data_IF_492265467225
#
_entry.id   IF_492265467225
#
_cell.length_a   1.000
_cell.length_b   1.000
_cell.length_c   1.000
_cell.angle_alpha   90.00
_cell.angle_beta   90.00
_cell.angle_gamma   90.00
#
_symmetry.space_group_name_H-M   'P 1'
#
loop_
_entity.id
_entity.type
_entity.pdbx_description
1 polymer ?
#
# COMPACT_ATOMS: atom_id res chain seq x y z
N UNK A 1 23.94 -7.53 75.74
CA UNK A 1 24.13 -8.16 74.12
C UNK A 1 22.89 -8.07 73.40
N UNK A 2 22.47 -7.63 72.39
CA UNK A 2 21.11 -6.76 71.56
C UNK A 2 21.64 -7.83 70.22
N UNK A 3 20.73 -9.00 70.16
CA UNK A 3 20.62 -9.71 68.55
C UNK A 3 20.09 -8.79 67.89
N UNK A 4 20.27 -8.36 66.53
CA UNK A 4 19.84 -7.58 65.50
C UNK A 4 19.30 -8.66 63.99
N UNK A 5 18.77 -9.16 63.98
CA UNK A 5 17.94 -9.53 63.05
C UNK A 5 17.47 -9.22 62.16
N UNK A 6 18.49 -9.35 60.59
CA UNK A 6 18.37 -8.74 59.56
C UNK A 6 17.50 -9.39 58.48
N UNK A 7 15.94 -9.09 58.52
CA UNK A 7 15.47 -10.04 57.75
C UNK A 7 15.39 -9.19 56.32
N UNK A 8 15.91 -10.11 55.40
CA UNK A 8 16.13 -10.47 54.04
C UNK A 8 15.17 -10.57 53.05
N UNK A 9 14.21 -9.52 52.82
CA UNK A 9 13.25 -9.50 51.93
C UNK A 9 13.80 -10.09 50.21
N UNK A 10 13.22 -11.32 49.79
CA UNK A 10 13.52 -11.63 48.43
C UNK A 10 12.26 -11.00 47.52
N UNK A 11 12.68 -10.32 46.65
CA UNK A 11 11.63 -9.57 46.12
C UNK A 11 11.32 -10.86 44.58
N UNK A 12 10.61 -11.22 44.32
CA UNK A 12 10.63 -12.05 43.37
C UNK A 12 9.75 -10.53 42.24
N UNK A 13 10.87 -10.66 41.02
CA UNK A 13 10.30 -9.98 39.75
C UNK A 13 9.53 -11.10 39.30
N UNK A 14 8.44 -11.60 39.26
CA UNK A 14 7.79 -12.17 38.19
C UNK A 14 7.64 -11.25 37.01
N UNK A 15 8.88 -11.60 36.19
CA UNK A 15 8.68 -11.52 34.68
C UNK A 15 7.42 -11.67 33.96
N UNK A 16 6.31 -10.70 33.80
CA UNK A 16 5.01 -11.56 32.85
C UNK A 16 5.68 -11.17 31.48
N UNK A 17 5.95 -12.55 30.71
CA UNK A 17 6.16 -12.80 29.57
C UNK A 17 4.81 -12.89 29.26
N UNK A 18 3.98 -11.42 28.52
CA UNK A 18 2.65 -11.68 27.56
C UNK A 18 3.28 -12.17 26.93
N UNK A 19 2.99 -13.45 25.91
CA UNK A 19 2.89 -14.08 24.78
C UNK A 19 2.63 -12.40 23.70
N UNK A 20 3.35 -11.91 23.00
CA UNK A 20 3.35 -11.67 21.46
C UNK A 20 2.31 -12.36 20.71
N UNK A 21 0.79 -11.79 21.19
CA UNK A 21 -0.43 -11.87 20.30
C UNK A 21 0.10 -11.53 18.76
N UNK A 22 0.15 -13.07 18.05
CA UNK A 22 0.19 -12.13 16.37
C UNK A 22 -1.18 -11.83 16.40
N UNK A 23 -0.44 -10.30 15.89
CA UNK A 23 -1.52 -9.75 14.78
C UNK A 23 -2.17 -10.36 13.84
N UNK A 24 -2.94 -11.14 14.52
CA UNK A 24 -3.79 -12.08 13.33
C UNK A 24 -5.10 -10.92 13.27
N UNK A 25 -5.88 -11.05 12.35
CA UNK A 25 -7.01 -10.39 11.63
C UNK A 25 -7.79 -9.11 12.23
N UNK A 26 -6.74 -7.92 11.45
CA UNK A 26 -7.09 -6.72 11.44
C UNK A 26 -8.81 -6.55 11.20
N UNK A 27 -9.77 -7.68 11.41
CA UNK A 27 -11.19 -7.48 10.48
C UNK A 27 -10.97 -7.93 9.49
N UNK A 28 -10.27 -8.79 9.15
CA UNK A 28 -10.34 -9.65 7.52
C UNK A 28 -11.16 -10.14 7.59
N UNK A 29 -12.91 -10.39 7.17
CA UNK A 29 -13.21 -11.86 6.73
C UNK A 29 -13.10 -12.91 6.82
N UNK A 30 -13.45 -13.84 7.44
CA UNK A 30 -13.52 -15.23 6.74
C UNK A 30 -14.28 -15.66 5.66
N UNK A 31 -13.55 -16.54 5.29
CA UNK A 31 -14.31 -17.10 3.99
C UNK A 31 -13.44 -17.42 2.48
N UNK A 32 -14.07 -17.13 1.74
CA UNK A 32 -13.29 -17.42 0.13
C UNK A 32 -12.90 -15.47 -0.24
N UNK A 33 -12.04 -15.31 -0.55
CA UNK A 33 -11.46 -14.21 -0.99
C UNK A 33 -11.89 -13.92 -2.69
N UNK A 34 -12.58 -14.48 -2.80
CA UNK A 34 -13.43 -13.89 -4.12
C UNK A 34 -15.07 -13.44 -4.03
N UNK A 35 -15.35 -13.62 -2.60
CA UNK A 35 -16.34 -12.90 -1.66
C UNK A 35 -16.15 -11.21 -2.19
N UNK A 36 -17.71 -10.52 -2.11
CA UNK A 36 -17.70 -9.08 -1.94
C UNK A 36 -17.58 -8.87 -0.60
N UNK A 37 -17.57 -9.43 0.51
CA UNK A 37 -17.36 -8.72 1.76
C UNK A 37 -15.71 -8.62 1.79
N UNK A 38 -15.30 -10.23 1.70
CA UNK A 38 -13.29 -10.44 1.44
C UNK A 38 -12.57 -8.87 0.60
N UNK A 39 -13.71 -9.08 -0.34
CA UNK A 39 -12.91 -7.70 -1.55
C UNK A 39 -13.11 -6.29 -1.23
N UNK A 40 -14.41 -6.36 -0.58
CA UNK A 40 -14.95 -4.55 0.14
C UNK A 40 -13.64 -4.31 1.21
N UNK A 41 -13.27 -5.40 2.12
CA UNK A 41 -12.77 -5.52 2.89
C UNK A 41 -10.83 -4.82 2.51
N UNK A 42 -10.58 -5.96 1.79
CA UNK A 42 -9.06 -5.81 1.29
C UNK A 42 -8.86 -4.40 0.82
N UNK A 43 -9.81 -4.14 0.02
CA UNK A 43 -9.29 -2.88 -0.77
C UNK A 43 -9.71 -1.64 -0.20
N UNK A 44 -10.51 -1.41 0.52
CA UNK A 44 -10.53 0.02 1.33
C UNK A 44 -9.78 -0.35 2.07
N UNK A 45 -9.07 -0.78 3.02
CA UNK A 45 -8.22 -1.38 4.40
C UNK A 45 -6.86 -0.79 3.05
N UNK A 46 -6.56 -0.52 1.69
CA UNK A 46 -5.60 0.31 1.46
C UNK A 46 -5.26 1.54 1.69
N UNK A 47 -6.28 2.47 2.58
CA UNK A 47 -6.20 3.65 3.07
C UNK A 47 -6.75 3.52 4.51
N UNK A 48 -6.43 4.38 5.70
CA UNK A 48 -6.94 5.07 6.58
C UNK A 48 -8.62 4.55 6.80
N UNK A 49 -8.50 4.44 7.75
CA UNK A 49 -10.54 4.28 8.31
C UNK A 49 -11.13 5.05 8.14
N UNK A 50 -10.80 6.01 8.09
CA UNK A 50 -11.92 7.74 7.70
C UNK A 50 -11.99 7.87 6.64
N UNK A 51 -11.43 7.37 5.45
CA UNK A 51 -11.45 7.36 4.06
C UNK A 51 -11.75 5.97 3.35
N UNK A 52 -11.64 4.69 4.25
CA UNK A 52 -12.17 3.49 3.85
C UNK A 52 -13.58 3.27 4.02
N UNK A 53 -13.83 3.87 4.77
CA UNK A 53 -15.23 3.85 5.55
C UNK A 53 -16.65 3.73 4.39
N UNK A 54 -16.48 5.22 3.74
CA UNK A 54 -17.40 6.42 2.63
C UNK A 54 -16.56 6.03 1.08
N UNK A 55 -15.50 5.33 0.93
CA UNK A 55 -14.66 5.09 -0.01
C UNK A 55 -15.51 4.24 -1.06
N UNK A 56 -15.63 4.38 -2.31
CA UNK A 56 -16.75 3.70 -3.38
C UNK A 56 -15.61 2.11 -3.66
N UNK A 57 -15.92 1.19 -3.88
CA UNK A 57 -15.35 -0.13 -3.96
C UNK A 57 -15.10 -0.73 -5.15
N UNK A 58 -14.39 -1.04 -6.08
CA UNK A 58 -14.88 -1.83 -7.15
C UNK A 58 -13.98 -3.38 -7.37
N UNK A 59 -14.31 -4.13 -8.15
CA UNK A 59 -13.90 -5.47 -8.21
C UNK A 59 -12.75 -5.44 -9.04
N UNK A 60 -12.38 -4.58 -9.74
CA UNK A 60 -11.26 -4.31 -11.03
C UNK A 60 -11.91 -2.53 -11.49
N UNK A 61 -10.95 -1.96 -11.89
CA UNK A 61 -10.99 -0.82 -13.29
C UNK A 61 -12.19 -0.42 -13.68
N UNK A 62 -13.34 0.41 -13.71
CA UNK A 62 -14.75 0.14 -13.88
C UNK A 62 -14.42 0.51 -15.14
N UNK A 63 -13.21 1.62 -16.20
CA UNK A 63 -13.58 1.37 -17.45
C UNK A 63 -12.89 -0.08 -18.07
N UNK A 64 -12.57 -1.09 -17.52
CA UNK A 64 -12.21 -2.24 -17.90
C UNK A 64 -13.31 -3.47 -17.41
N UNK A 65 -14.22 -3.14 -17.12
CA UNK A 65 -15.15 -3.75 -16.83
C UNK A 65 -15.64 -4.13 -15.61
N UNK A 66 -14.47 -3.54 -14.17
CA UNK A 66 -15.19 -3.82 -13.21
C UNK A 66 -16.20 -3.21 -12.49
N UNK A 67 -16.86 -4.39 -11.49
CA UNK A 67 -18.15 -4.37 -10.63
C UNK A 67 -18.16 -3.57 -9.71
N UNK A 68 -19.35 -2.52 -9.30
CA UNK A 68 -19.45 -1.93 -8.20
C UNK A 68 -19.46 -2.94 -6.84
N UNK A 69 -19.57 -2.68 -6.07
CA UNK A 69 -18.76 -3.82 -5.31
C UNK A 69 -20.25 -2.73 -3.53
N UNK A 70 -19.40 -1.41 -3.77
CA UNK A 70 -19.53 -0.60 -2.56
C UNK A 70 -19.54 0.70 -3.22
N UNK A 71 -21.12 1.22 -2.90
CA UNK A 71 -21.58 2.68 -3.55
C UNK A 71 -20.60 3.80 -2.00
N UNK A 72 -19.50 4.37 -2.75
CA UNK A 72 -19.22 5.82 -1.07
C UNK A 72 -19.67 6.98 -1.48
N UNK A 73 -18.98 7.94 -0.52
CA UNK A 73 -19.70 9.18 -0.69
C UNK A 73 -18.79 10.43 -0.13
N UNK A 74 -17.55 10.07 -0.15
CA UNK A 74 -16.53 11.23 -0.09
C UNK A 74 -15.08 11.28 -1.18
N UNK A 75 -15.70 10.73 -2.20
CA UNK A 75 -15.13 11.16 -3.52
C UNK A 75 -13.71 9.93 -3.47
N UNK A 76 -13.12 9.11 -2.79
CA UNK A 76 -12.70 7.82 -3.14
C UNK A 76 -13.12 7.19 -3.24
N UNK A 77 -12.09 6.40 -4.53
CA UNK A 77 -12.70 4.84 -4.72
C UNK A 77 -11.27 3.93 -4.85
N UNK A 78 -11.98 2.94 -4.29
CA UNK A 78 -10.48 1.46 -3.87
C UNK A 78 -10.62 0.31 -5.01
N UNK A 79 -9.79 -0.15 -4.92
CA UNK A 79 -9.47 -1.47 -6.11
C UNK A 79 -8.30 -2.10 -6.79
N UNK A 80 -8.26 -3.22 -6.48
CA UNK A 80 -7.06 -3.80 -6.33
C UNK A 80 -6.42 -3.30 -7.74
N UNK A 81 -5.13 -3.38 -7.76
CA UNK A 81 -4.23 -2.48 -8.92
C UNK A 81 -3.31 -3.77 -9.12
N UNK A 82 -2.97 -4.79 -8.78
CA UNK A 82 -1.90 -5.91 -9.14
C UNK A 82 -1.88 -5.90 -11.46
N UNK A 83 -1.36 -5.78 -11.72
CA UNK A 83 -1.15 -5.70 -13.13
C UNK A 83 -1.09 -7.28 -13.09
N UNK A 84 -0.04 -8.42 -12.39
CA UNK A 84 0.06 -8.91 -12.97
C UNK A 84 -1.23 -10.16 -12.80
N UNK A 85 -2.00 -9.83 -11.94
CA UNK A 85 -3.57 -10.49 -11.93
C UNK A 85 -3.64 -11.71 -10.51
N UNK A 86 -4.10 -12.31 -10.58
CA UNK A 86 -4.39 -13.31 -9.63
C UNK A 86 -3.78 -14.11 -9.50
N UNK A 87 -2.61 -14.52 -8.50
CA UNK A 87 -1.78 -15.90 -8.99
C UNK A 87 -2.85 -17.11 -8.59
N UNK A 88 -3.88 -17.52 -8.03
CA UNK A 88 -5.07 -18.50 -7.69
C UNK A 88 -6.63 -17.93 -8.02
N UNK A 89 -6.63 -17.69 -9.38
CA UNK A 89 -8.14 -17.01 -10.14
C UNK A 89 -9.33 -17.99 -9.78
N UNK A 90 -9.36 -19.38 -9.49
CA UNK A 90 -9.99 -19.84 -8.78
C UNK A 90 -10.58 -19.57 -7.02
N UNK A 91 -9.77 -19.00 -6.40
CA UNK A 91 -9.40 -18.79 -5.41
C UNK A 91 -9.75 -17.51 -4.73
N UNK A 92 -9.35 -16.70 -5.74
CA UNK A 92 -9.04 -15.38 -5.45
C UNK A 92 -7.58 -14.81 -5.22
N UNK A 93 -7.35 -13.69 -4.61
CA UNK A 93 -5.82 -13.56 -4.21
C UNK A 93 -5.53 -14.25 -2.90
N UNK A 94 -3.92 -14.34 -2.78
CA UNK A 94 -3.81 -14.99 -2.03
C UNK A 94 -4.32 -14.35 -0.66
N UNK A 95 -3.67 -12.80 -0.35
CA UNK A 95 -4.49 -12.06 0.34
C UNK A 95 -4.46 -10.30 0.00
N UNK A 96 -4.44 -9.39 0.77
CA UNK A 96 -4.72 -8.18 0.06
C UNK A 96 -3.38 -7.03 0.34
N UNK A 97 -2.56 -7.79 0.65
CA UNK A 97 -0.75 -7.75 -0.42
C UNK A 97 -1.06 -8.21 -1.98
N UNK A 98 -0.79 -9.41 -2.13
CA UNK A 98 -0.90 -9.63 -3.63
C UNK A 98 -1.93 -9.14 -4.41
N UNK A 99 -3.09 -8.51 -3.76
CA UNK A 99 -4.25 -7.57 -5.00
C UNK A 99 -3.70 -6.29 -4.51
N UNK A 100 -2.72 -5.70 -4.26
CA UNK A 100 -1.98 -4.71 -4.46
C UNK A 100 -3.15 -3.62 -4.54
N UNK A 101 -4.06 -3.25 -3.27
CA UNK A 101 -4.92 -2.62 -3.22
C UNK A 101 -4.55 -1.01 -3.32
N UNK A 102 -5.12 0.13 -4.42
CA UNK A 102 -5.30 1.16 -3.98
C UNK A 102 -6.71 1.86 -3.86
N UNK A 103 -6.46 2.93 -2.96
CA UNK A 103 -7.29 3.88 -2.64
C UNK A 103 -7.07 5.26 -3.29
N UNK A 104 -7.81 5.87 -4.59
CA UNK A 104 -7.21 6.82 -4.81
C UNK A 104 -8.60 7.95 -5.27
N UNK A 105 -7.74 9.24 -5.53
CA UNK A 105 -9.03 10.23 -5.58
C UNK A 105 -9.07 10.40 -7.07
N UNK A 106 -10.07 11.07 -7.68
CA UNK A 106 -10.40 11.32 -8.71
C UNK A 106 -9.37 11.62 -10.11
N UNK A 107 -8.53 12.30 -9.33
CA UNK A 107 -7.29 12.86 -10.34
C UNK A 107 -6.22 11.48 -10.29
N UNK A 108 -5.85 10.82 -9.71
CA UNK A 108 -5.07 9.55 -9.64
C UNK A 108 -5.73 8.56 -10.34
N UNK A 109 -6.61 8.59 -10.73
CA UNK A 109 -7.80 7.81 -11.95
C UNK A 109 -7.41 8.55 -13.52
N UNK A 110 -7.47 9.62 -13.32
CA UNK A 110 -6.95 10.05 -14.60
C UNK A 110 -5.12 9.76 -15.47
N UNK A 111 -4.61 9.74 -14.30
CA UNK A 111 -3.05 9.42 -13.99
C UNK A 111 -3.39 8.25 -14.53
N UNK A 112 -3.68 7.63 -14.02
CA UNK A 112 -3.76 5.67 -13.97
C UNK A 112 -4.21 5.63 -15.53
N UNK A 113 -5.24 6.22 -15.80
CA UNK A 113 -5.92 6.01 -17.03
C UNK A 113 -4.48 6.56 -18.04
N UNK A 114 -4.06 7.46 -18.02
CA UNK A 114 -2.93 7.57 -18.92
C UNK A 114 -1.46 6.84 -18.98
N UNK A 115 -1.56 6.41 -17.61
CA UNK A 115 -0.29 5.52 -17.61
C UNK A 115 -0.79 4.20 -18.59
N UNK A 116 -2.01 3.66 -18.39
CA UNK A 116 -2.42 2.18 -19.01
C UNK A 116 -2.20 2.47 -20.36
N UNK A 117 -2.60 3.80 -21.07
CA UNK A 117 -2.70 4.40 -22.54
C UNK A 117 -1.32 4.97 -23.16
N UNK A 118 -0.30 4.77 -22.18
CA UNK A 118 1.03 5.25 -22.87
C UNK A 118 0.73 6.78 -23.07
N UNK A 119 -0.07 7.47 -22.52
CA UNK A 119 -0.23 8.45 -23.04
C UNK A 119 0.22 9.91 -21.69
N UNK A 120 0.32 11.24 -21.62
CA UNK A 120 1.13 12.02 -20.91
C UNK A 120 -0.38 12.30 -19.46
N UNK A 121 0.25 12.06 -18.38
CA UNK A 121 -1.32 12.50 -17.65
C UNK A 121 -1.34 14.02 -17.69
N UNK A 122 -2.65 14.27 -17.67
CA UNK A 122 -3.48 15.71 -17.87
C UNK A 122 -4.07 15.56 -16.29
N UNK A 123 -4.00 16.51 -15.50
CA UNK A 123 -4.83 16.64 -14.49
C UNK A 123 -4.87 18.21 -13.82
N UNK A 124 -6.01 18.12 -12.86
CA UNK A 124 -6.26 19.96 -13.15
C UNK A 124 -5.34 20.33 -11.71
N UNK A 125 -5.16 19.18 -10.86
CA UNK A 125 -4.65 19.32 -9.24
C UNK A 125 -3.98 18.05 -8.72
N UNK A 126 -3.31 18.23 -7.98
CA UNK A 126 -2.74 16.73 -7.40
C UNK A 126 -3.39 15.51 -6.72
N UNK A 127 -2.93 14.48 -7.51
CA UNK A 127 -3.68 13.14 -7.25
C UNK A 127 -3.34 12.44 -6.35
N UNK A 128 -3.55 12.43 -5.27
CA UNK A 128 -3.21 11.50 -3.83
C UNK A 128 -3.90 9.89 -4.04
N UNK A 129 -2.82 8.38 -3.69
CA UNK A 129 -3.69 7.12 -4.11
C UNK A 129 -3.35 6.95 -2.48
N UNK A 130 -3.81 6.34 -1.49
CA UNK A 130 -3.32 4.89 -0.70
C UNK A 130 -3.00 3.68 -1.00
N UNK A 131 -1.79 3.18 -0.32
CA UNK A 131 -1.79 1.36 -0.32
C UNK A 131 -0.55 1.39 0.51
N UNK A 132 -1.80 0.77 1.78
CA UNK A 132 -1.58 0.57 2.69
C UNK A 132 -1.26 -0.93 3.24
N UNK A 133 -1.11 -1.72 2.08
CA UNK A 133 -1.43 -3.17 1.86
C UNK A 133 0.14 -3.32 1.17
N UNK A 134 1.08 -2.18 0.39
CA UNK A 134 1.83 -2.11 -0.54
C UNK A 134 1.81 -2.77 -1.70
N UNK A 135 3.16 -2.81 -2.03
CA UNK A 135 2.70 -3.74 -3.52
C UNK A 135 3.73 -4.58 -3.85
N UNK A 136 3.57 -5.36 -4.91
CA UNK A 136 4.40 -6.66 -5.02
C UNK A 136 5.57 -6.35 -5.62
N UNK A 137 5.80 -5.07 -5.78
CA UNK A 137 7.10 -4.97 -6.35
C UNK A 137 7.11 -3.92 -7.69
N UNK A 138 8.34 -3.10 -7.70
CA UNK A 138 8.04 -2.22 -9.32
C UNK A 138 9.28 -2.29 -9.46
N UNK A 139 9.90 -1.57 -10.48
CA UNK A 139 11.16 -0.83 -10.95
C UNK A 139 10.95 0.82 -10.20
N UNK A 140 12.01 1.11 -9.76
CA UNK A 140 11.53 2.95 -9.43
C UNK A 140 12.14 3.53 -10.60
N UNK A 141 12.47 3.18 -11.67
CA UNK A 141 13.10 3.89 -12.93
C UNK A 141 12.18 4.02 -13.82
N UNK A 142 11.93 2.88 -14.17
CA UNK A 142 10.83 2.20 -15.14
C UNK A 142 9.50 1.85 -15.42
N UNK A 143 8.84 2.40 -15.91
CA UNK A 143 7.65 2.05 -15.77
C UNK A 143 7.48 0.55 -16.27
N UNK A 144 5.61 -0.43 -15.89
CA UNK A 144 5.54 -1.21 -16.62
C UNK A 144 6.27 -2.43 -16.94
N UNK A 145 7.22 -2.72 -15.64
CA UNK A 145 8.20 -3.58 -15.34
C UNK A 145 7.28 -4.60 -14.63
N UNK A 146 7.09 -5.98 -15.00
CA UNK A 146 6.37 -6.73 -14.05
C UNK A 146 7.50 -7.85 -13.51
N UNK A 147 8.55 -7.95 -13.46
CA UNK A 147 8.99 -8.72 -12.58
C UNK A 147 10.45 -8.54 -12.08
N UNK A 148 11.29 -8.72 -11.67
CA UNK A 148 12.63 -8.33 -10.61
C UNK A 148 13.64 -8.80 -11.40
N UNK A 149 13.59 -9.67 -12.44
CA UNK A 149 14.68 -9.81 -13.53
C UNK A 149 14.38 -8.98 -14.65
N UNK A 150 13.62 -8.25 -14.65
CA UNK A 150 13.11 -7.37 -15.86
C UNK A 150 13.77 -5.46 -15.47
N UNK A 151 13.79 -5.85 -14.16
CA UNK A 151 14.37 -4.59 -13.74
C UNK A 151 15.69 -3.83 -13.75
N UNK A 152 15.99 -2.33 -13.56
CA UNK A 152 17.29 -2.10 -13.09
C UNK A 152 17.71 -2.29 -12.37
N UNK A 153 19.90 -3.26 -12.21
CA UNK A 153 20.03 -3.63 -11.34
C UNK A 153 20.10 -2.18 -10.33
N UNK A 154 19.37 -2.96 -8.95
CA UNK A 154 18.96 -2.38 -7.47
C UNK A 154 17.92 -1.43 -7.44
N UNK A 155 17.13 -1.22 -9.02
CA UNK A 155 15.94 -0.63 -8.91
C UNK A 155 14.78 -1.18 -8.41
N UNK A 156 14.65 -2.84 -8.30
CA UNK A 156 13.66 -3.41 -7.30
C UNK A 156 13.08 -2.98 -6.09
N UNK A 157 12.01 -2.20 -5.90
CA UNK A 157 11.40 -2.13 -4.73
C UNK A 157 10.12 -2.95 -4.53
N UNK A 158 10.41 -3.90 -3.44
CA UNK A 158 8.66 -4.10 -2.98
C UNK A 158 8.13 -3.84 -1.96
N UNK A 159 7.51 -2.39 -2.04
CA UNK A 159 6.97 -1.39 -1.51
C UNK A 159 6.34 -2.18 -0.27
N UNK A 160 6.01 -1.48 1.49
CA UNK A 160 5.20 -1.75 2.70
C UNK A 160 4.13 -0.48 2.08
N UNK A 161 3.59 -0.21 3.55
CA UNK A 161 2.48 0.83 3.67
C UNK A 161 2.76 2.22 3.02
N UNK A 162 2.09 2.85 1.95
CA UNK A 162 2.91 4.19 1.33
C UNK A 162 0.99 5.06 0.63
N UNK A 163 1.81 6.08 0.63
CA UNK A 163 0.90 7.24 -0.28
C UNK A 163 1.64 7.90 -1.21
N UNK A 164 0.70 8.16 -2.60
CA UNK A 164 1.83 8.42 -3.58
C UNK A 164 1.05 9.81 -4.19
N UNK A 165 1.69 10.80 -3.76
CA UNK A 165 1.17 11.82 -4.68
C UNK A 165 1.75 12.21 -6.41
N UNK A 166 0.50 12.37 -7.28
CA UNK A 166 0.82 12.24 -8.67
C UNK A 166 0.84 14.04 -8.71
N UNK A 167 1.61 14.26 -9.24
CA UNK A 167 1.68 15.83 -9.36
C UNK A 167 1.61 16.38 -10.59
N UNK A 168 0.53 17.72 -10.67
CA UNK A 168 -0.42 18.37 -11.60
C UNK A 168 0.64 18.79 -12.72
N UNK A 169 1.68 19.60 -11.87
CA UNK A 169 3.00 19.98 -12.32
C UNK A 169 3.94 19.18 -11.75
N UNK A 170 4.72 18.29 -13.34
CA UNK A 170 5.84 17.77 -12.77
C UNK A 170 7.59 18.73 -12.31
N UNK A 171 6.83 19.82 -12.47
CA UNK A 171 8.22 20.84 -11.93
C UNK A 171 8.02 21.02 -10.48
N UNK A 172 7.25 20.63 -9.37
CA UNK A 172 6.91 20.58 -8.20
C UNK A 172 7.40 19.35 -7.38
N UNK A 173 8.95 18.68 -8.45
CA UNK A 173 9.19 17.85 -8.32
C UNK A 173 10.70 18.01 -8.04
N UNK A 174 11.44 18.98 -8.59
CA UNK A 174 12.62 19.41 -8.33
C UNK A 174 13.19 19.58 -7.26
N UNK A 175 14.72 18.67 -7.14
CA UNK A 175 15.52 18.91 -6.15
C UNK A 175 15.00 17.78 -5.17
N UNK A 176 14.05 16.92 -5.33
CA UNK A 176 13.40 15.75 -4.41
C UNK A 176 14.25 14.59 -4.78
N UNK A 177 14.73 13.62 -3.84
CA UNK A 177 15.72 12.43 -4.06
C UNK A 177 14.83 11.07 -4.93
N UNK A 178 15.55 10.48 -5.52
CA UNK A 178 15.20 8.92 -5.91
C UNK A 178 15.51 8.01 -5.36
N UNK A 179 16.13 7.99 -3.99
CA UNK A 179 16.66 7.27 -3.04
C UNK A 179 15.44 6.77 -2.59
N UNK A 180 14.94 5.55 -2.77
CA UNK A 180 14.09 4.94 -1.95
C UNK A 180 14.21 4.15 -0.77
N UNK A 181 15.84 3.97 -0.50
CA UNK A 181 16.15 3.66 0.41
C UNK A 181 16.79 4.57 1.87
N UNK A 182 16.55 5.83 1.89
CA UNK A 182 16.46 6.97 2.41
C UNK A 182 15.36 7.01 3.15
N UNK A 183 14.59 6.31 3.33
CA UNK A 183 13.59 6.54 4.82
C UNK A 183 12.54 7.97 4.08
N UNK A 184 13.42 8.83 3.16
CA UNK A 184 12.30 9.87 3.08
C UNK A 184 11.08 10.24 1.82
N UNK A 185 10.23 10.89 1.84
CA UNK A 185 10.01 10.80 -0.09
C UNK A 185 10.79 10.83 -0.56
N UNK A 186 10.40 10.35 -1.68
CA UNK A 186 10.82 9.90 -2.94
C UNK A 186 10.47 9.70 -4.24
N UNK A 187 10.81 10.16 -5.43
CA UNK A 187 10.34 10.06 -6.54
C UNK A 187 10.65 8.94 -7.17
N UNK A 188 9.78 7.87 -7.72
CA UNK A 188 9.61 6.93 -8.47
C UNK A 188 9.23 7.64 -9.76
N UNK A 189 9.73 6.40 -10.99
CA UNK A 189 9.72 6.89 -12.36
C UNK A 189 10.25 8.61 -12.74
N UNK A 190 11.29 9.08 -12.47
CA UNK A 190 11.89 9.99 -12.24
C UNK A 190 12.07 10.16 -14.42
N UNK A 191 12.61 11.78 -14.39
CA UNK A 191 12.17 11.48 -15.83
C UNK A 191 11.41 11.01 -16.91
N UNK A 192 10.48 10.40 -16.44
CA UNK A 192 9.05 10.28 -16.84
C UNK A 192 8.11 10.87 -17.31
N UNK A 193 6.84 10.35 -17.99
CA UNK A 193 5.52 11.63 -17.81
C UNK A 193 4.74 10.81 -16.47
N UNK A 194 5.14 9.47 -15.99
CA UNK A 194 4.70 9.19 -15.01
C UNK A 194 5.40 9.33 -13.33
N UNK A 195 6.33 10.38 -13.45
CA UNK A 195 6.94 10.15 -12.15
C UNK A 195 6.24 10.98 -11.08
N UNK A 196 6.13 10.37 -10.16
CA UNK A 196 5.69 10.12 -8.75
C UNK A 196 5.80 10.41 -7.26
N UNK A 197 5.67 11.01 -6.43
CA UNK A 197 6.01 11.37 -5.26
C UNK A 197 5.66 9.88 -3.95
N UNK A 198 6.25 8.98 -3.98
CA UNK A 198 6.48 8.16 -3.13
C UNK A 198 6.47 8.51 -1.46
N UNK A 199 5.76 8.29 -0.50
CA UNK A 199 5.51 8.88 1.22
C UNK A 199 5.40 7.53 1.60
N UNK A 200 7.11 7.38 2.11
CA UNK A 200 7.49 5.91 3.19
C UNK A 200 6.26 6.02 4.36
N UNK A 201 5.57 5.10 4.69
CA UNK A 201 4.82 4.81 6.16
C UNK A 201 5.16 4.31 7.09
N UNK A 202 4.62 3.72 8.39
CA UNK A 202 5.92 2.75 9.48
C UNK A 202 5.19 1.62 7.97
N UNK A 203 6.52 0.28 8.57
CA UNK A 203 6.98 -0.41 8.05
C UNK A 203 6.98 -0.51 6.74
N UNK A 204 7.09 0.14 5.75
CA UNK A 204 7.55 0.77 4.67
C UNK A 204 8.55 -0.38 3.81
N UNK A 205 9.13 -0.94 4.45
CA UNK A 205 10.53 -1.93 4.21
C UNK A 205 9.88 -3.34 4.69
N UNK A 206 8.59 -3.73 5.26
CA UNK A 206 8.34 -4.80 5.97
C UNK A 206 8.79 -6.15 4.97
N UNK A 207 8.73 -5.86 3.39
CA UNK A 207 9.09 -6.85 2.26
C UNK A 207 10.26 -7.00 1.86
N UNK A 208 10.99 -5.89 2.18
CA UNK A 208 12.41 -5.94 1.62
C UNK A 208 13.34 -6.48 2.73
N UNK A 209 13.35 -6.33 3.53
CA UNK A 209 14.33 -7.11 4.72
C UNK A 209 14.41 -8.19 4.80
N UNK A 210 15.34 -8.28 4.17
CA UNK A 210 16.64 -10.18 3.79
C UNK A 210 16.90 -9.82 5.31
#
# INVERSE_FOLDING_TARGET
>A
MKHLYLILTLALVASCNMPVENQTNNGEPEGSHTSAEWQIWAYSTAAPDYIAADATVFDGPPDMGGKLLREGTNGWTCLPANPRGQSDPENGWVDAHEAMPLCGDAEVFKWIGAYFAGEVPVMDKDGYAWMLHGDMGEDNTKPMVMTKEEAEPGQWIESGPHLMRMPADPSSLEGMTTDFNSGAPYIMFDGTPYAHVMYPMQDYFIYTKE
#
